data_IF_612260073739
#
_entry.id   IF_612260073739
#
_cell.length_a   1.000
_cell.length_b   1.000
_cell.length_c   1.000
_cell.angle_alpha   90.00
_cell.angle_beta   90.00
_cell.angle_gamma   90.00
#
_symmetry.space_group_name_H-M   'P 1'
#
loop_
_entity.id
_entity.type
_entity.pdbx_description
1 polymer ?
#
# COMPACT_ATOMS: atom_id res chain seq x y z
N UNK A 1 -23.59 17.68 1.95
CA UNK A 1 -22.79 17.65 0.89
C UNK A 1 -22.25 16.54 1.67
N UNK A 2 -22.30 15.14 0.80
CA UNK A 2 -21.42 14.17 1.60
C UNK A 2 -20.30 14.59 1.08
N UNK A 3 -19.24 14.43 2.09
CA UNK A 3 -17.33 14.87 2.07
C UNK A 3 -17.11 13.71 2.51
N UNK A 4 -15.63 13.51 1.74
CA UNK A 4 -14.90 12.20 2.62
C UNK A 4 -13.27 12.85 3.55
N UNK A 5 -13.66 11.82 4.91
CA UNK A 5 -12.39 11.97 5.72
C UNK A 5 -11.42 10.80 5.16
N UNK A 6 -9.99 11.09 5.26
CA UNK A 6 -9.45 10.53 4.42
C UNK A 6 -8.38 10.05 5.97
N UNK A 7 -8.17 8.62 6.02
CA UNK A 7 -7.60 8.00 7.29
C UNK A 7 -6.30 7.01 6.56
N UNK A 8 -5.71 7.46 7.23
CA UNK A 8 -4.07 6.61 6.87
C UNK A 8 -3.87 5.50 7.45
N UNK A 9 -2.70 4.90 8.18
CA UNK A 9 -2.31 3.84 8.36
C UNK A 9 -2.62 4.16 9.69
N UNK A 10 -3.07 2.61 9.95
CA UNK A 10 -4.18 2.51 11.24
C UNK A 10 -3.26 1.30 12.19
N UNK A 11 -2.43 0.74 11.58
CA UNK A 11 -1.63 -0.64 11.94
C UNK A 11 -2.46 -1.41 13.58
N UNK A 12 -3.91 -1.36 13.87
CA UNK A 12 -4.38 -2.23 14.79
C UNK A 12 -3.65 -0.57 16.20
N UNK A 13 -4.48 -0.09 15.81
CA UNK A 13 -4.24 1.30 17.06
C UNK A 13 -6.08 1.77 17.51
N UNK A 14 -6.40 0.80 18.03
CA UNK A 14 -8.29 1.04 17.60
C UNK A 14 -8.51 2.32 18.66
N UNK A 15 -7.72 2.54 19.15
CA UNK A 15 -8.10 3.33 20.62
C UNK A 15 -7.90 4.80 20.00
N UNK A 16 -6.87 5.11 19.52
CA UNK A 16 -6.65 6.27 18.92
C UNK A 16 -7.45 6.56 17.24
N UNK A 17 -7.98 5.46 16.55
CA UNK A 17 -8.91 5.37 15.58
C UNK A 17 -10.37 6.10 16.30
N UNK A 18 -11.05 5.62 17.04
CA UNK A 18 -11.85 5.47 17.40
C UNK A 18 -12.13 6.99 18.35
N UNK A 19 -11.04 7.52 18.90
CA UNK A 19 -10.77 8.94 19.45
C UNK A 19 -10.76 10.30 18.03
N UNK A 20 -9.64 9.72 16.88
CA UNK A 20 -10.08 10.38 15.20
C UNK A 20 -11.44 10.47 15.08
N UNK A 21 -11.98 9.45 15.08
CA UNK A 21 -13.62 9.29 14.71
C UNK A 21 -14.55 10.19 15.27
N UNK A 22 -14.34 10.26 16.24
CA UNK A 22 -15.55 11.29 17.44
C UNK A 22 -14.65 12.64 17.36
N UNK A 23 -13.16 13.01 17.37
CA UNK A 23 -12.49 14.59 16.75
C UNK A 23 -13.18 14.73 15.72
N UNK A 24 -13.56 13.70 14.55
CA UNK A 24 -14.12 14.02 13.11
C UNK A 24 -15.38 14.31 13.31
N UNK A 25 -16.12 14.31 14.56
CA UNK A 25 -17.43 14.35 14.18
C UNK A 25 -18.46 12.99 14.35
N UNK A 26 -17.84 11.59 13.96
CA UNK A 26 -18.38 10.66 13.92
C UNK A 26 -19.16 10.25 15.36
N UNK A 27 -20.28 9.00 15.04
CA UNK A 27 -20.71 8.35 16.27
C UNK A 27 -21.11 7.05 16.24
N UNK A 28 -20.48 6.60 17.23
CA UNK A 28 -20.90 4.44 17.12
C UNK A 28 -22.29 4.52 17.76
N UNK A 29 -23.33 4.09 16.65
CA UNK A 29 -24.33 3.43 16.48
C UNK A 29 -25.07 2.22 15.78
N UNK A 30 -25.60 1.59 16.08
CA UNK A 30 -25.67 0.05 15.76
C UNK A 30 -24.35 -0.51 15.30
N UNK A 31 -23.53 -0.44 16.58
CA UNK A 31 -21.95 -1.18 15.83
C UNK A 31 -21.62 -0.78 14.87
N UNK A 32 -20.97 0.35 14.38
CA UNK A 32 -21.17 0.91 13.59
C UNK A 32 -20.54 2.37 13.52
N UNK A 33 -19.12 2.94 13.19
CA UNK A 33 -19.54 5.11 13.17
C UNK A 33 -19.64 4.56 11.99
N UNK A 34 -20.78 6.26 12.03
CA UNK A 34 -21.47 7.15 11.43
C UNK A 34 -21.18 9.22 11.49
N UNK A 35 -20.86 9.57 10.59
CA UNK A 35 -20.98 11.04 10.76
C UNK A 35 -22.41 11.58 10.42
N UNK A 36 -23.10 11.81 11.56
CA UNK A 36 -24.33 12.48 11.23
C UNK A 36 -24.72 13.52 10.01
N UNK A 37 -23.30 13.77 9.69
CA UNK A 37 -23.94 14.95 8.07
C UNK A 37 -23.89 14.05 6.85
N UNK A 38 -23.64 12.37 6.99
CA UNK A 38 -23.53 11.73 5.99
C UNK A 38 -22.11 11.87 5.09
N UNK A 39 -21.07 12.13 6.29
CA UNK A 39 -19.46 11.95 5.86
C UNK A 39 -19.31 10.73 5.88
N UNK A 40 -18.24 10.54 5.03
CA UNK A 40 -18.07 8.82 4.73
C UNK A 40 -16.00 9.05 5.16
N UNK A 41 -15.84 7.90 5.87
CA UNK A 41 -14.31 7.68 6.17
C UNK A 41 -13.81 7.19 5.05
N UNK A 42 -12.34 7.08 4.22
CA UNK A 42 -11.75 6.29 3.51
C UNK A 42 -10.69 6.17 3.99
N UNK A 43 -10.00 4.78 4.49
CA UNK A 43 -9.28 4.35 5.07
C UNK A 43 -8.19 3.75 4.18
N UNK A 44 -6.73 4.13 3.70
CA UNK A 44 -6.14 3.98 2.32
C UNK A 44 -5.30 2.40 3.27
N UNK A 45 -5.69 1.76 4.00
CA UNK A 45 -4.79 0.71 3.86
C UNK A 45 -3.85 0.46 5.13
N UNK A 46 -3.25 -0.35 5.12
CA UNK A 46 -2.42 -0.82 6.46
C UNK A 46 -3.13 -0.78 7.97
N UNK A 47 -4.05 -2.14 8.25
CA UNK A 47 -5.12 -1.72 9.04
C UNK A 47 -4.56 -2.68 10.09
N UNK A 48 -3.62 -3.58 10.04
CA UNK A 48 -3.08 -4.74 10.35
C UNK A 48 -1.61 -4.94 11.03
N UNK A 49 -1.39 -5.67 11.90
CA UNK A 49 0.14 -5.58 12.22
C UNK A 49 0.81 -4.32 13.60
N UNK A 50 1.84 -4.53 14.05
CA UNK A 50 2.34 -3.51 14.96
C UNK A 50 1.30 -3.12 16.27
N UNK A 51 0.40 -2.58 16.31
CA UNK A 51 -0.37 -2.47 17.46
C UNK A 51 -1.03 -3.58 18.06
N UNK A 52 -1.30 -2.66 19.35
CA UNK A 52 -2.06 -3.84 20.65
C UNK A 52 -3.71 -4.13 20.11
N UNK A 53 -4.43 -3.50 19.36
CA UNK A 53 -5.87 -3.60 19.21
C UNK A 53 -6.01 -4.10 18.04
N UNK A 54 -6.00 -5.19 16.83
CA UNK A 54 -5.54 -5.29 15.52
C UNK A 54 -7.19 -5.46 15.69
N UNK A 55 -7.42 -6.33 16.27
CA UNK A 55 -9.23 -7.44 16.08
C UNK A 55 -9.96 -6.38 16.24
N UNK A 56 -9.64 -5.36 16.78
CA UNK A 56 -10.76 -4.08 17.40
C UNK A 56 -10.65 -2.92 16.47
N UNK A 57 -9.31 -2.80 15.70
CA UNK A 57 -9.24 -2.10 14.16
C UNK A 57 -10.31 -2.34 13.35
N UNK A 58 -10.10 -3.77 13.14
CA UNK A 58 -10.66 -4.63 12.04
C UNK A 58 -12.24 -4.42 12.25
N UNK A 59 -12.95 -5.06 13.18
CA UNK A 59 -14.21 -4.52 13.80
C UNK A 59 -14.87 -3.23 13.45
N UNK A 60 -13.76 -2.32 13.60
CA UNK A 60 -14.62 -0.90 13.38
C UNK A 60 -14.07 -0.86 11.93
N UNK A 61 -13.23 -1.08 11.40
CA UNK A 61 -13.26 -0.72 10.08
C UNK A 61 -14.44 -1.42 9.36
N UNK A 62 -14.38 -2.57 9.30
CA UNK A 62 -15.19 -3.60 8.68
C UNK A 62 -16.86 -2.90 9.16
N UNK A 63 -17.61 -2.83 9.89
CA UNK A 63 -18.44 -2.41 10.80
C UNK A 63 -18.76 -0.81 10.27
N UNK A 64 -18.06 -0.16 9.74
CA UNK A 64 -18.32 1.52 8.70
C UNK A 64 -18.48 0.30 7.11
N UNK A 65 -17.00 -0.02 7.13
CA UNK A 65 -17.43 -0.47 5.39
C UNK A 65 -18.76 -1.49 5.04
N UNK A 66 -19.24 -2.27 6.09
CA UNK A 66 -20.47 -2.95 5.75
C UNK A 66 -21.56 -1.98 6.01
N UNK A 67 -21.49 -0.87 6.62
CA UNK A 67 -22.67 0.00 7.00
C UNK A 67 -22.96 0.82 5.62
N UNK A 68 -21.78 1.44 5.06
CA UNK A 68 -21.68 1.80 3.76
C UNK A 68 -21.06 3.20 4.46
N UNK A 69 -20.76 3.67 5.66
CA UNK A 69 -20.19 4.71 6.62
C UNK A 69 -18.52 5.11 5.97
N UNK A 70 -18.00 4.09 5.56
CA UNK A 70 -16.40 3.94 5.20
C UNK A 70 -16.31 2.87 3.63
N UNK A 71 -15.09 3.55 3.21
CA UNK A 71 -14.61 2.74 2.03
C UNK A 71 -13.37 3.19 2.61
N UNK A 72 -12.79 1.10 2.06
CA UNK A 72 -11.01 0.58 2.53
C UNK A 72 -10.66 0.56 1.28
N UNK A 73 -9.37 1.01 1.05
CA UNK A 73 -8.09 0.66 -0.10
C UNK A 73 -7.02 -0.68 1.20
N UNK A 74 -6.66 -1.75 -0.01
CA UNK A 74 -5.74 -2.92 0.54
C UNK A 74 -4.57 -2.15 0.91
N UNK A 75 -4.01 -2.38 1.73
CA UNK A 75 -2.19 -2.02 2.18
C UNK A 75 -1.33 -2.75 1.54
N UNK A 76 -0.35 -2.71 1.78
CA UNK A 76 1.01 -3.14 1.79
C UNK A 76 0.95 -4.68 2.73
N UNK A 77 0.93 -4.26 3.96
CA UNK A 77 0.68 -4.95 5.27
C UNK A 77 -0.45 -6.05 4.87
N UNK A 78 -1.81 -6.32 4.18
CA UNK A 78 -3.30 -6.61 3.78
C UNK A 78 -2.84 -7.60 3.05
N UNK A 79 -1.52 -6.91 1.75
CA UNK A 79 -1.33 -7.79 0.68
C UNK A 79 -0.26 -9.50 0.88
N UNK A 80 0.46 -8.74 2.29
CA UNK A 80 1.59 -9.33 2.68
C UNK A 80 1.43 -10.64 3.48
N UNK A 81 -0.04 -10.54 4.09
CA UNK A 81 -0.75 -11.19 5.11
C UNK A 81 -1.31 -12.53 4.19
N UNK A 82 -2.05 -11.85 2.90
CA UNK A 82 -2.63 -12.85 1.98
C UNK A 82 -1.33 -13.62 1.11
N UNK A 83 -0.45 -13.26 0.90
CA UNK A 83 0.90 -13.83 0.38
C UNK A 83 1.59 -14.76 1.44
N UNK A 84 1.64 -14.31 3.04
CA UNK A 84 2.18 -15.22 4.05
C UNK A 84 1.45 -16.56 4.60
N UNK A 85 -0.07 -16.30 4.10
CA UNK A 85 -0.96 -17.48 4.37
C UNK A 85 -1.35 -18.01 3.03
N UNK A 86 -0.89 -17.98 1.59
CA UNK A 86 -1.11 -18.54 0.67
C UNK A 86 -0.43 -19.42 0.16
N UNK A 87 -0.18 -20.70 0.03
CA UNK A 87 0.56 -21.64 -0.72
C UNK A 87 0.57 -21.40 -2.03
N UNK A 88 1.90 -21.47 -3.07
CA UNK A 88 1.96 -21.57 -4.08
C UNK A 88 1.28 -22.99 -4.73
N UNK A 89 0.24 -23.36 -5.65
CA UNK A 89 -0.13 -24.60 -5.82
C UNK A 89 0.86 -24.93 -6.81
N UNK A 90 1.35 -24.70 -7.90
CA UNK A 90 2.08 -25.35 -8.92
C UNK A 90 3.88 -25.41 -8.10
N UNK A 91 4.20 -24.78 -7.25
CA UNK A 91 5.76 -24.74 -6.58
C UNK A 91 5.69 -25.46 -5.21
N UNK A 92 6.45 -26.12 -4.79
CA UNK A 92 6.94 -26.81 -3.65
C UNK A 92 8.73 -26.52 -2.91
N UNK A 93 8.54 -26.80 -1.94
CA UNK A 93 10.46 -26.40 -1.42
C UNK A 93 10.72 -28.07 -1.79
N UNK A 94 12.01 -28.05 -1.33
CA UNK A 94 12.98 -29.04 -1.63
C UNK A 94 12.92 -30.15 -0.73
N UNK A 95 11.96 -29.75 0.43
CA UNK A 95 11.47 -30.92 1.06
C UNK A 95 10.09 -31.70 0.97
N UNK A 96 9.82 -31.12 -0.23
CA UNK A 96 8.09 -31.58 -0.61
C UNK A 96 6.99 -30.46 0.07
N UNK A 97 7.35 -29.73 1.18
CA UNK A 97 6.39 -28.77 1.73
C UNK A 97 6.34 -27.45 0.76
N UNK A 98 4.96 -27.07 1.15
CA UNK A 98 4.17 -26.41 0.81
C UNK A 98 5.18 -25.17 0.01
N UNK A 99 5.43 -24.43 -0.99
CA UNK A 99 5.92 -23.21 -0.88
C UNK A 99 4.79 -21.92 -1.20
N UNK A 100 4.86 -20.91 0.25
CA UNK A 100 4.01 -19.91 0.06
C UNK A 100 4.89 -18.77 -1.13
N UNK A 101 3.50 -17.70 -0.91
CA UNK A 101 3.81 -16.76 -1.84
C UNK A 101 4.69 -15.76 -1.55
N UNK A 102 4.88 -15.76 -0.04
CA UNK A 102 5.61 -15.05 1.14
C UNK A 102 6.41 -15.91 1.37
N UNK A 103 7.39 -15.48 1.88
CA UNK A 103 8.79 -16.59 2.71
C UNK A 103 8.34 -16.05 4.10
N UNK A 104 8.19 -17.77 4.85
CA UNK A 104 8.39 -17.44 6.28
C UNK A 104 9.85 -17.65 7.01
N UNK A 105 10.03 -16.60 6.49
CA UNK A 105 11.33 -15.66 7.37
C UNK A 105 11.12 -15.51 8.70
N UNK A 106 12.15 -15.02 9.46
CA UNK A 106 11.82 -15.03 10.85
C UNK A 106 11.61 -13.60 10.72
N UNK A 107 11.94 -12.45 9.92
CA UNK A 107 11.56 -11.35 9.84
C UNK A 107 9.70 -11.02 9.50
N UNK A 108 9.85 -11.80 8.33
CA UNK A 108 7.98 -11.90 8.07
C UNK A 108 7.11 -12.49 9.35
N UNK A 109 7.74 -13.70 9.92
CA UNK A 109 7.05 -14.08 11.20
C UNK A 109 6.76 -13.14 12.15
N UNK A 110 7.94 -12.51 12.60
CA UNK A 110 7.74 -11.16 13.37
C UNK A 110 6.83 -10.18 12.81
N UNK A 111 6.82 -10.00 11.78
CA UNK A 111 6.02 -8.86 11.16
C UNK A 111 4.66 -9.35 11.48
N UNK A 112 4.04 -10.79 11.21
CA UNK A 112 2.83 -10.60 11.02
C UNK A 112 2.29 -11.86 12.46
N UNK A 113 3.13 -11.70 13.04
CA UNK A 113 3.20 -12.24 14.57
C UNK A 113 1.98 -11.50 15.59
N UNK A 114 1.79 -10.27 15.81
CA UNK A 114 0.98 -10.18 16.03
C UNK A 114 -0.73 -9.78 15.84
N UNK A 115 -1.05 -10.01 14.60
CA UNK A 115 -1.69 -10.32 13.70
C UNK A 115 -2.69 -11.77 13.98
N UNK A 116 -1.30 -12.77 13.79
CA UNK A 116 -1.99 -14.15 13.71
C UNK A 116 -2.39 -14.21 15.84
N UNK A 117 -1.40 -13.71 16.25
CA UNK A 117 -2.16 -13.64 18.09
C UNK A 117 -3.07 -13.28 18.41
N UNK A 118 -3.79 -12.17 17.66
CA UNK A 118 -4.96 -11.02 18.10
C UNK A 118 -6.04 -11.42 17.26
N UNK A 119 -5.96 -11.95 15.87
CA UNK A 119 -7.15 -12.66 15.49
C UNK A 119 -7.53 -14.26 15.68
N UNK A 120 -6.45 -14.95 15.86
CA UNK A 120 -6.67 -16.10 16.94
C UNK A 120 -6.84 -17.51 15.12
N UNK A 121 -8.25 -17.88 16.39
CA UNK A 121 -8.83 -18.92 15.27
C UNK A 121 -9.76 -18.41 14.33
N UNK A 122 -9.88 -16.67 14.33
CA UNK A 122 -11.05 -16.45 13.17
C UNK A 122 -10.26 -15.79 12.12
N UNK A 123 -8.58 -15.89 11.89
CA UNK A 123 -7.52 -15.44 10.94
C UNK A 123 -7.90 -15.58 9.85
N UNK A 124 -8.71 -16.79 9.55
CA UNK A 124 -9.05 -17.05 8.20
C UNK A 124 -10.44 -16.19 7.92
N UNK A 125 -11.02 -16.11 8.24
CA UNK A 125 -12.45 -15.35 8.37
C UNK A 125 -12.32 -13.71 7.79
N UNK A 126 -10.69 -13.30 8.79
CA UNK A 126 -10.15 -11.75 8.79
C UNK A 126 -9.87 -11.60 7.48
N UNK A 127 -9.17 -12.21 6.86
CA UNK A 127 -8.01 -12.71 5.66
C UNK A 127 -9.08 -13.03 4.51
N UNK A 128 -10.39 -13.60 4.24
CA UNK A 128 -11.01 -13.42 3.50
C UNK A 128 -11.35 -12.19 3.59
N UNK A 129 -11.95 -11.73 4.31
CA UNK A 129 -12.57 -10.33 4.13
C UNK A 129 -11.57 -8.95 3.38
N UNK A 130 -10.17 -9.21 3.93
CA UNK A 130 -9.15 -8.75 3.57
C UNK A 130 -8.99 -8.37 1.87
N UNK A 131 -9.39 -9.49 1.49
CA UNK A 131 -8.97 -10.15 -0.09
C UNK A 131 -10.38 -9.67 -0.23
N UNK A 132 -11.34 -8.92 -0.11
CA UNK A 132 -12.89 -7.99 -0.67
C UNK A 132 -12.20 -6.70 -0.94
N UNK A 133 -10.89 -6.59 -0.14
CA UNK A 133 -10.60 -4.78 -0.41
C UNK A 133 -10.20 -4.62 -1.81
N UNK A 134 -10.46 -3.56 -2.32
CA UNK A 134 -10.11 -3.09 -3.54
C UNK A 134 -8.17 -2.91 -3.16
N UNK A 135 -8.00 -3.12 -4.19
CA UNK A 135 -6.55 -2.34 -4.24
C UNK A 135 -6.35 -0.53 -4.56
N UNK A 136 -7.06 -0.21 -5.11
CA UNK A 136 -7.80 1.43 -5.48
C UNK A 136 -8.68 1.60 -5.45
N UNK A 137 -9.18 3.17 -5.18
CA UNK A 137 -10.53 3.67 -5.46
C UNK A 137 -10.59 4.64 -6.03
N UNK A 138 -11.27 5.16 -7.09
CA UNK A 138 -11.88 6.14 -7.69
C UNK A 138 -13.29 6.68 -7.85
N UNK A 139 -13.79 7.91 -7.68
CA UNK A 139 -15.07 7.98 -7.18
C UNK A 139 -14.96 9.76 -7.82
N UNK A 140 -16.38 10.13 -7.94
CA UNK A 140 -16.31 11.32 -7.55
C UNK A 140 -16.91 11.71 -6.51
N UNK A 141 -16.97 12.91 -6.04
CA UNK A 141 -17.93 13.53 -4.78
C UNK A 141 -18.82 14.04 -5.09
N UNK A 142 -19.35 15.24 -4.11
CA UNK A 142 -20.99 15.69 -4.80
C UNK A 142 -20.71 17.06 -6.11
N UNK A 143 -19.32 17.69 -6.22
CA UNK A 143 -19.19 18.39 -7.05
C UNK A 143 -18.88 18.33 -8.58
N UNK A 144 -18.71 16.51 -8.30
CA UNK A 144 -18.81 15.68 -9.85
C UNK A 144 -16.77 15.99 -9.65
N UNK A 145 -15.92 16.32 -9.00
CA UNK A 145 -14.71 16.12 -8.55
C UNK A 145 -14.05 14.96 -8.56
N UNK A 146 -13.19 14.47 -9.19
CA UNK A 146 -12.41 13.27 -9.38
C UNK A 146 -12.02 13.13 -8.23
N UNK A 147 -11.99 12.22 -7.15
CA UNK A 147 -11.17 11.81 -6.20
C UNK A 147 -10.31 10.30 -6.26
N UNK A 148 -8.91 10.20 -5.68
CA UNK A 148 -8.18 8.83 -6.36
C UNK A 148 -8.07 8.74 -4.84
N UNK A 149 -7.98 7.23 -4.38
CA UNK A 149 -7.26 6.81 -3.12
C UNK A 149 -6.70 5.26 -3.46
N UNK A 150 -5.58 5.39 -3.02
CA UNK A 150 -4.15 4.55 -3.26
C UNK A 150 -3.60 3.99 -2.04
N UNK A 151 -3.29 3.46 -1.81
CA UNK A 151 -1.99 3.00 -0.20
C UNK A 151 -1.05 3.84 -0.83
N UNK A 152 -0.41 3.43 -1.73
CA UNK A 152 1.07 4.50 -1.71
C UNK A 152 1.66 5.32 -2.56
N UNK A 153 1.20 4.72 -4.09
CA UNK A 153 0.99 5.97 -5.04
C UNK A 153 -0.13 5.54 -6.47
N UNK A 154 -0.38 6.72 -6.74
CA UNK A 154 -1.24 6.50 -8.26
C UNK A 154 -0.30 6.67 -9.59
N UNK A 155 -0.63 5.50 -10.32
CA UNK A 155 0.32 5.22 -11.33
C UNK A 155 -0.50 4.71 -12.46
N UNK A 156 -1.45 5.53 -12.91
CA UNK A 156 -2.57 5.01 -13.54
C UNK A 156 -1.84 3.86 -14.91
N UNK A 157 -1.24 4.34 -15.83
CA UNK A 157 -0.24 3.63 -16.79
C UNK A 157 -0.11 2.13 -16.30
N UNK A 158 0.18 2.03 -15.24
CA UNK A 158 1.03 0.98 -14.51
C UNK A 158 -0.11 -0.25 -14.11
N UNK A 159 -1.38 0.74 -13.49
CA UNK A 159 -2.76 0.24 -12.75
C UNK A 159 -3.78 -0.03 -14.33
N UNK A 160 -4.24 0.43 -15.23
CA UNK A 160 -4.25 0.48 -16.34
C UNK A 160 -4.04 -0.87 -16.83
N UNK A 161 -2.43 -1.26 -17.32
CA UNK A 161 -2.09 -2.29 -17.80
C UNK A 161 -2.15 -3.42 -17.12
N UNK A 162 -2.09 -3.24 -15.56
CA UNK A 162 -2.68 -4.17 -15.01
C UNK A 162 -4.15 -5.01 -14.94
N UNK A 163 -4.59 -3.94 -15.07
CA UNK A 163 -6.03 -4.46 -15.28
C UNK A 163 -6.55 -4.73 -16.51
N UNK A 164 -5.91 -4.42 -17.60
CA UNK A 164 -6.30 -4.18 -19.04
C UNK A 164 -5.76 -5.83 -19.48
N UNK A 165 -4.47 -6.29 -19.26
CA UNK A 165 -3.82 -7.48 -19.21
C UNK A 165 -3.91 -8.61 -18.74
N UNK A 166 -4.28 -9.91 -19.22
CA UNK A 166 -4.45 -10.96 -18.19
C UNK A 166 -2.94 -11.44 -17.61
N UNK A 167 -3.35 -12.52 -16.75
CA UNK A 167 -1.82 -13.12 -16.43
C UNK A 167 -1.13 -14.01 -17.34
N UNK A 168 -0.03 -14.37 -16.94
CA UNK A 168 0.53 -15.21 -18.13
C UNK A 168 -0.44 -16.66 -18.42
N UNK A 169 -1.50 -17.19 -17.42
CA UNK A 169 -2.26 -17.90 -17.81
C UNK A 169 -3.36 -17.58 -18.24
N UNK A 170 -3.66 -16.31 -18.97
CA UNK A 170 -4.41 -15.74 -19.76
C UNK A 170 -5.81 -15.50 -18.74
N UNK A 171 -5.85 -15.41 -17.11
CA UNK A 171 -6.94 -15.14 -16.24
C UNK A 171 -6.50 -13.73 -15.70
N UNK A 172 -7.94 -13.30 -15.31
CA UNK A 172 -7.80 -11.85 -15.06
C UNK A 172 -7.31 -11.49 -13.60
N UNK A 173 -7.01 -10.77 -13.55
CA UNK A 173 -6.08 -10.08 -12.17
C UNK A 173 -7.02 -9.70 -11.16
N UNK A 174 -8.27 -9.32 -11.60
CA UNK A 174 -8.99 -7.93 -11.19
C UNK A 174 -10.22 -8.70 -11.30
N UNK A 175 -11.02 -8.93 -10.19
CA UNK A 175 -12.77 -8.91 -10.44
C UNK A 175 -12.98 -7.28 -9.93
N UNK A 176 -14.09 -6.77 -10.71
CA UNK A 176 -14.84 -5.57 -10.60
C UNK A 176 -14.23 -4.76 -11.54
N UNK A 177 -14.73 -3.29 -11.59
CA UNK A 177 -14.78 -2.53 -12.67
C UNK A 177 -12.91 -1.41 -12.07
N UNK A 178 -12.43 -0.88 -13.25
CA UNK A 178 -11.25 -0.33 -12.84
C UNK A 178 -11.63 0.63 -11.67
N UNK A 179 -12.45 1.42 -11.24
CA UNK A 179 -12.72 2.14 -10.24
C UNK A 179 -12.71 1.50 -8.55
N UNK A 180 -12.71 0.15 -9.03
CA UNK A 180 -12.70 -0.58 -7.75
C UNK A 180 -12.00 -1.99 -7.96
N UNK A 181 -10.91 -2.26 -8.26
CA UNK A 181 -10.40 -3.66 -8.80
C UNK A 181 -10.40 -4.59 -7.21
N UNK A 182 -10.98 -5.69 -7.38
CA UNK A 182 -10.33 -6.83 -6.48
C UNK A 182 -9.40 -7.69 -6.64
N UNK A 183 -8.33 -8.10 -5.91
CA UNK A 183 -7.63 -9.63 -6.46
C UNK A 183 -8.35 -10.58 -6.38
N UNK A 184 -8.39 -11.02 -7.83
CA UNK A 184 -8.71 -12.40 -7.82
C UNK A 184 -7.60 -13.29 -7.09
N UNK A 185 -8.36 -14.92 -7.65
CA UNK A 185 -6.84 -16.29 -6.95
C UNK A 185 -5.66 -15.99 -8.10
N UNK A 186 -6.32 -15.58 -9.57
CA UNK A 186 -5.07 -15.87 -9.96
C UNK A 186 -3.74 -14.05 -10.18
N UNK A 187 -4.85 -13.25 -9.88
CA UNK A 187 -4.19 -12.15 -9.16
C UNK A 187 -3.09 -11.84 -8.05
N UNK A 188 -3.83 -12.99 -7.36
CA UNK A 188 -3.05 -12.61 -6.17
C UNK A 188 -1.63 -13.86 -6.24
N UNK A 189 -1.90 -14.52 -6.90
CA UNK A 189 -0.93 -15.67 -7.18
C UNK A 189 0.38 -14.54 -8.35
N UNK A 190 -0.17 -13.78 -9.69
CA UNK A 190 0.43 -13.14 -10.01
C UNK A 190 1.63 -11.87 -9.32
N UNK A 191 0.79 -11.14 -8.04
CA UNK A 191 1.49 -10.60 -7.02
C UNK A 191 2.61 -11.19 -6.39
N UNK A 192 1.90 -12.54 -5.94
CA UNK A 192 3.06 -13.21 -5.12
C UNK A 192 4.43 -13.89 -5.60
N UNK A 193 4.25 -14.01 -7.15
CA UNK A 193 4.97 -14.90 -7.77
C UNK A 193 6.39 -14.22 -8.67
N UNK A 194 7.44 -14.27 -8.46
CA UNK A 194 8.36 -13.28 -9.65
C UNK A 194 8.15 -13.87 -11.18
N UNK A 195 7.97 -15.33 -10.95
CA UNK A 195 7.66 -15.92 -12.47
C UNK A 195 6.43 -16.62 -12.47
N UNK A 196 5.96 -16.66 -13.61
CA UNK A 196 4.87 -17.95 -13.86
C UNK A 196 5.42 -19.08 -13.72
N UNK A 197 4.98 -20.04 -13.41
CA UNK A 197 5.73 -21.51 -13.51
C UNK A 197 5.41 -22.57 -14.26
N UNK A 198 3.97 -22.00 -15.49
CA UNK A 198 4.41 -22.83 -16.62
C UNK A 198 4.81 -21.87 -17.86
N UNK A 199 5.06 -20.53 -18.01
CA UNK A 199 5.64 -19.99 -18.88
C UNK A 199 7.13 -19.46 -18.61
N UNK A 200 7.75 -19.66 -17.06
CA UNK A 200 8.72 -18.96 -16.47
C UNK A 200 8.93 -17.29 -16.99
N UNK A 201 8.02 -16.55 -17.69
CA UNK A 201 8.03 -15.17 -17.71
C UNK A 201 8.09 -14.39 -16.13
N UNK A 202 8.36 -13.53 -16.22
CA UNK A 202 8.38 -12.31 -14.74
C UNK A 202 7.07 -11.86 -15.08
N UNK A 203 5.90 -12.43 -14.01
CA UNK A 203 5.23 -11.69 -14.32
C UNK A 203 4.31 -10.13 -13.34
N UNK A 204 3.56 -9.55 -14.36
CA UNK A 204 3.30 -8.46 -14.14
C UNK A 204 3.20 -7.68 -12.85
N UNK A 205 2.54 -8.40 -12.09
CA UNK A 205 1.73 -8.38 -10.78
C UNK A 205 3.03 -8.25 -9.83
N UNK A 206 3.89 -9.18 -10.01
CA UNK A 206 4.77 -8.62 -8.77
C UNK A 206 5.69 -7.47 -9.35
N UNK A 207 6.55 -7.41 -10.71
CA UNK A 207 7.09 -6.05 -11.05
C UNK A 207 6.43 -4.61 -10.40
N UNK A 208 5.09 -5.18 -10.64
CA UNK A 208 4.47 -3.82 -10.70
C UNK A 208 4.02 -3.09 -9.29
N UNK A 209 3.44 -4.50 -8.03
CA UNK A 209 2.78 -4.28 -6.92
C UNK A 209 3.34 -3.02 -6.08
N UNK A 210 4.65 -3.18 -5.53
CA UNK A 210 5.54 -2.29 -5.08
C UNK A 210 5.26 -0.25 -5.74
N UNK A 211 5.20 -0.79 -7.21
CA UNK A 211 4.91 0.97 -7.34
C UNK A 211 4.10 1.76 -6.45
N UNK A 212 2.42 0.90 -6.25
CA UNK A 212 1.31 1.76 -6.26
C UNK A 212 0.99 0.78 -4.02
N UNK A 213 1.71 -0.28 -3.78
CA UNK A 213 1.74 -0.63 -2.70
C UNK A 213 2.62 0.09 -1.60
N UNK A 214 3.85 0.13 -2.03
CA UNK A 214 5.02 0.74 -1.01
C UNK A 214 5.80 2.02 -2.10
N UNK A 215 5.14 2.50 -2.74
CA UNK A 215 5.64 3.63 -3.92
C UNK A 215 6.84 3.07 -4.48
N UNK A 216 7.01 4.05 -5.45
CA UNK A 216 8.45 3.87 -6.57
C UNK A 216 9.58 4.33 -5.64
N UNK A 217 10.14 3.34 -5.56
CA UNK A 217 11.89 3.59 -5.73
C UNK A 217 12.56 3.61 -6.61
N UNK A 218 13.41 4.95 -6.41
CA UNK A 218 15.04 4.52 -7.41
C UNK A 218 15.81 4.37 -6.79
N UNK A 219 16.94 3.47 -7.82
CA UNK A 219 18.47 2.91 -7.31
C UNK A 219 19.29 4.48 -6.74
N UNK A 220 19.92 4.35 -5.90
CA UNK A 220 20.56 5.36 -5.45
C UNK A 220 22.11 5.57 -6.80
N UNK A 221 22.35 6.28 -7.13
CA UNK A 221 24.18 6.52 -7.81
C UNK A 221 24.70 5.56 -7.23
N UNK A 222 25.99 5.22 -8.11
CA UNK A 222 26.48 3.75 -7.91
C UNK A 222 27.52 4.58 -6.70
N UNK A 223 27.77 3.97 -5.81
CA UNK A 223 28.49 4.37 -4.31
C UNK A 223 27.67 4.93 -2.85
N UNK A 224 26.94 5.79 -3.03
CA UNK A 224 25.79 6.35 -2.37
C UNK A 224 24.87 5.18 -1.95
N UNK A 225 24.62 4.84 -0.36
CA UNK A 225 23.68 4.49 0.46
C UNK A 225 23.51 5.28 2.04
N UNK A 226 22.39 4.80 2.20
CA UNK A 226 21.83 5.15 3.25
C UNK A 226 21.33 4.06 4.48
N UNK A 227 21.47 4.28 5.76
CA UNK A 227 21.04 2.86 7.09
C UNK A 227 19.93 3.65 7.38
N UNK A 228 18.98 2.90 7.26
CA UNK A 228 17.38 2.60 7.40
C UNK A 228 17.72 2.76 9.36
N UNK A 229 16.11 2.93 9.81
CA UNK A 229 16.24 2.66 11.28
C UNK A 229 17.21 1.56 12.11
N UNK A 230 17.02 0.62 11.13
CA UNK A 230 17.10 -1.12 11.84
C UNK A 230 18.36 -0.80 11.53
N UNK A 231 19.28 -0.34 11.02
CA UNK A 231 21.14 -0.12 10.31
C UNK A 231 21.04 -1.02 9.21
N UNK A 232 19.90 -0.96 8.59
CA UNK A 232 20.09 -1.94 7.26
C UNK A 232 20.51 -0.71 6.49
N UNK A 233 21.07 -1.54 4.80
CA UNK A 233 22.30 -0.40 4.38
C UNK A 233 21.21 -0.93 2.92
N UNK A 234 20.69 0.47 2.59
CA UNK A 234 19.66 0.46 1.76
C UNK A 234 20.28 1.56 0.12
N UNK A 235 20.23 0.85 -0.67
CA UNK A 235 20.60 1.53 -2.09
C UNK A 235 20.15 1.95 -3.08
N UNK A 236 18.47 2.30 -2.15
CA UNK A 236 17.66 2.26 -3.39
C UNK A 236 16.76 3.50 -2.36
N UNK A 237 15.87 4.66 -3.16
CA UNK A 237 15.14 5.71 -1.93
C UNK A 237 14.03 5.85 -2.55
N UNK A 238 13.24 6.15 -2.11
CA UNK A 238 11.72 6.30 -2.38
C UNK A 238 11.30 7.69 -3.04
N UNK A 239 10.48 7.91 -3.93
CA UNK A 239 10.49 9.35 -4.83
C UNK A 239 9.39 9.61 -4.77
N UNK A 240 9.29 11.36 -4.86
CA UNK A 240 8.26 12.43 -4.66
C UNK A 240 7.74 11.75 -6.33
N UNK A 241 6.98 10.81 -6.22
CA UNK A 241 6.92 10.45 -7.99
C UNK A 241 5.55 10.95 -8.50
N UNK A 242 4.92 12.17 -7.84
CA UNK A 242 3.88 12.89 -8.62
C UNK A 242 4.52 14.18 -8.63
N UNK A 243 5.82 14.51 -8.59
CA UNK A 243 6.55 15.98 -9.10
C UNK A 243 7.59 15.59 -10.61
N UNK A 244 7.28 16.40 -10.99
CA UNK A 244 7.73 16.56 -12.57
C UNK A 244 8.75 17.56 -12.00
N UNK A 245 10.13 16.73 -11.65
CA UNK A 245 11.43 17.70 -11.13
C UNK A 245 11.74 18.80 -11.76
N UNK A 246 11.87 19.91 -10.89
CA UNK A 246 12.46 21.62 -11.46
C UNK A 246 13.59 21.63 -11.91
N UNK A 247 13.85 22.30 -12.65
CA UNK A 247 15.61 22.41 -13.51
C UNK A 247 16.52 22.41 -12.47
N UNK A 248 16.48 23.17 -11.14
CA UNK A 248 17.43 23.33 -10.09
C UNK A 248 16.73 22.08 -9.19
N UNK A 249 15.98 21.24 -9.28
CA UNK A 249 15.96 20.26 -8.37
C UNK A 249 17.10 19.53 -7.89
N UNK A 250 17.34 19.25 -6.77
CA UNK A 250 18.52 18.75 -5.68
C UNK A 250 17.64 17.17 -5.26
N UNK A 251 18.76 16.24 -5.63
CA UNK A 251 18.05 14.57 -4.74
C UNK A 251 17.38 14.79 -3.73
N UNK A 252 17.44 16.05 -2.81
CA UNK A 252 16.79 16.26 -1.32
C UNK A 252 15.42 16.55 -1.97
N UNK A 253 15.11 17.18 -3.12
CA UNK A 253 13.70 17.61 -2.83
C UNK A 253 12.79 16.87 -3.87
N UNK A 254 13.69 15.65 -4.79
CA UNK A 254 12.51 14.67 -4.89
C UNK A 254 12.47 13.32 -4.30
N UNK A 255 13.33 12.81 -3.45
CA UNK A 255 13.46 11.89 -1.99
C UNK A 255 12.13 12.01 -1.19
N UNK A 256 11.62 11.21 -0.88
CA UNK A 256 10.29 10.88 0.40
C UNK A 256 11.59 10.43 1.38
N UNK A 257 12.46 10.49 1.80
CA UNK A 257 13.41 10.23 2.85
C UNK A 257 13.25 11.04 4.53
N UNK A 258 13.00 10.22 5.49
CA UNK A 258 13.07 11.15 7.17
C UNK A 258 14.77 11.86 7.38
N UNK A 259 14.64 12.31 8.19
CA UNK A 259 15.72 13.19 8.37
C UNK A 259 17.26 12.57 8.29
N UNK A 260 17.06 10.94 8.80
CA UNK A 260 18.07 10.53 9.43
C UNK A 260 18.57 9.68 7.38
N UNK A 261 18.10 9.14 7.09
CA UNK A 261 18.49 8.76 5.38
C UNK A 261 18.91 9.80 4.69
N UNK A 262 18.06 11.40 4.68
CA UNK A 262 18.89 12.69 4.40
C UNK A 262 20.01 12.50 5.06
N UNK A 263 20.65 12.80 6.25
CA UNK A 263 21.80 12.77 6.63
C UNK A 263 22.93 12.26 6.09
N UNK A 264 22.16 10.53 6.62
CA UNK A 264 23.19 9.44 5.51
C UNK A 264 23.60 9.60 4.18
N UNK A 265 22.79 10.50 3.24
CA UNK A 265 23.56 10.45 1.77
C UNK A 265 24.63 11.84 2.32
N UNK A 266 24.61 12.54 3.45
CA UNK A 266 25.98 13.56 3.08
C UNK A 266 25.66 14.15 2.25
N UNK A 267 26.55 15.29 1.44
CA UNK A 267 26.61 16.28 0.50
C UNK A 267 25.72 15.72 -0.55
N UNK A 268 25.71 14.63 -1.16
CA UNK A 268 24.82 14.06 -2.37
C UNK A 268 23.43 14.81 -2.16
N UNK A 269 22.67 14.85 -1.07
CA UNK A 269 21.31 15.51 -1.27
C UNK A 269 21.00 16.77 -2.02
N UNK A 270 22.71 17.49 -1.94
CA UNK A 270 22.87 18.62 -2.84
C UNK A 270 22.82 18.86 -4.18
N UNK A 271 23.13 17.63 -4.55
CA UNK A 271 23.76 17.28 -6.10
C UNK A 271 22.37 17.62 -6.73
N UNK A 272 22.32 18.90 -8.15
CA UNK A 272 21.18 18.49 -8.72
C UNK A 272 20.88 17.17 -9.49
N UNK A 273 19.28 17.24 -9.44
CA UNK A 273 18.68 15.78 -9.91
C UNK A 273 18.72 15.73 -11.30
N UNK A 274 19.35 16.77 -12.37
CA UNK A 274 19.65 16.23 -13.63
C UNK A 274 21.19 15.39 -13.70
N UNK A 275 21.85 15.53 -12.60
CA UNK A 275 23.15 15.21 -12.36
C UNK A 275 23.57 14.18 -12.19
N UNK A 276 22.45 13.62 -11.49
CA UNK A 276 22.24 11.78 -10.99
C UNK A 276 22.28 10.82 -12.15
N UNK A 277 23.03 10.22 -12.29
CA UNK A 277 23.74 9.19 -13.11
C UNK A 277 22.45 8.17 -12.22
N UNK A 278 21.17 7.85 -13.06
CA UNK A 278 20.35 6.73 -12.56
C UNK A 278 20.22 5.80 -13.97
N UNK A 279 20.17 4.37 -13.03
CA UNK A 279 20.47 3.69 -13.96
C UNK A 279 19.22 2.92 -14.93
N UNK A 280 18.09 3.66 -14.56
CA UNK A 280 16.81 3.84 -15.60
C UNK A 280 16.80 5.11 -15.14
N UNK A 281 15.84 6.17 -16.45
CA UNK A 281 15.25 7.33 -16.29
C UNK A 281 13.86 7.42 -15.37
N UNK A 282 13.98 8.62 -14.96
CA UNK A 282 12.66 8.71 -13.83
C UNK A 282 11.89 9.52 -14.89
N UNK A 283 10.13 8.97 -14.90
CA UNK A 283 9.28 9.22 -15.68
C UNK A 283 8.23 9.68 -14.05
N UNK A 284 8.17 10.59 -14.38
CA UNK A 284 7.19 11.12 -13.09
C UNK A 284 5.52 10.78 -13.50
N UNK A 285 4.94 10.74 -13.04
CA UNK A 285 3.15 10.60 -12.60
C UNK A 285 2.40 11.59 -12.27
N UNK A 286 2.45 12.68 -13.11
CA UNK A 286 1.74 14.10 -12.58
C UNK A 286 0.56 13.38 -12.32
N UNK A 287 0.37 14.07 -11.32
CA UNK A 287 -1.63 13.52 -11.00
C UNK A 287 -2.33 14.98 -11.05
N UNK A 288 -3.53 14.71 -12.34
CA UNK A 288 -4.50 15.65 -12.63
C UNK A 288 -5.63 15.91 -12.13
N UNK A 289 -6.15 14.95 -11.22
CA UNK A 289 -7.29 15.15 -9.58
C UNK A 289 -6.44 14.87 -8.69
N UNK A 290 -7.31 14.90 -7.26
CA UNK A 290 -7.04 14.91 -5.98
C UNK A 290 -7.14 13.22 -5.62
N UNK A 291 -5.42 13.04 -5.36
CA UNK A 291 -5.27 11.84 -5.01
C UNK A 291 -4.77 11.66 -3.46
N UNK A 292 -5.11 10.97 -3.10
CA UNK A 292 -5.33 10.42 -1.60
C UNK A 292 -3.91 9.48 -1.40
N UNK A 293 -2.96 9.29 -0.42
CA UNK A 293 -2.12 8.55 -0.45
C UNK A 293 -1.73 8.25 1.58
N UNK A 294 -1.63 6.90 2.09
CA UNK A 294 -0.98 6.80 3.00
C UNK A 294 -0.15 6.16 3.19
N UNK A 295 0.91 5.07 3.76
CA UNK A 295 2.22 4.16 3.29
C UNK A 295 3.18 5.17 4.02
N UNK A 296 3.30 6.66 3.59
CA UNK A 296 4.28 7.43 3.97
C UNK A 296 4.42 8.19 5.93
N UNK A 297 5.26 8.08 5.95
CA UNK A 297 5.73 8.83 7.57
C UNK A 297 6.65 10.29 6.95
N UNK A 298 5.71 11.28 6.84
CA UNK A 298 5.99 12.54 7.16
C UNK A 298 6.49 12.98 7.87
N UNK A 299 7.57 13.73 8.21
CA UNK A 299 7.73 14.47 9.76
C UNK A 299 6.48 15.64 9.48
N UNK A 300 6.29 16.49 10.66
CA UNK A 300 5.18 17.83 10.25
C UNK A 300 5.37 18.65 9.79
N UNK A 301 6.74 18.79 9.83
CA UNK A 301 7.95 20.03 9.46
C UNK A 301 8.11 19.46 7.75
N UNK A 302 7.84 18.53 7.02
CA UNK A 302 7.39 18.19 5.84
C UNK A 302 5.85 18.35 4.88
N UNK A 303 5.24 18.05 6.29
CA UNK A 303 3.93 18.32 5.50
C UNK A 303 2.78 19.85 5.18
N UNK A 304 3.29 20.60 5.27
CA UNK A 304 3.71 22.23 4.52
C UNK A 304 3.06 22.51 3.37
#
# INVERSE_FOLDING_TARGET
MSGFDVIGDVHGHAAELATLLERMGYEERCGAWRHPAGRRAVFLGDLIDRGPEIRRTLDIVRGMVDAGSALAVMGNHELNALHYTTADPFVREEDGGPRWLRSHSESHAKQFEETVRQLGPDLDAWLAWLRTLPVWLKTTDSAGVELRFVHAAWMEPVMRRLWEEPTAAGEARFAGPFESPVLTQAGLLDFGRRKDPVTGKATLGWKSKEKFLTGPEKGLPDGLFYLDKEGTRRTAVRVRWWLDPPPNATLADMIMAGRRAVAGLGDAVSVPWRDLKFKKPWVPSPVEALTFVGHYWLDADEAG
#
